data_IF_361414466274
#
_entry.id   IF_361414466274
#
_cell.length_a   1.000
_cell.length_b   1.000
_cell.length_c   1.000
_cell.angle_alpha   90.00
_cell.angle_beta   90.00
_cell.angle_gamma   90.00
#
_symmetry.space_group_name_H-M   'P 1'
#
loop_
_entity.id
_entity.type
_entity.pdbx_description
1 polymer ?
#
# COMPACT_ATOMS: atom_id res chain seq x y z
N UNK A 1 -84.29 54.10 2.24
CA UNK A 1 -84.94 54.69 3.08
C UNK A 1 -84.69 54.37 4.25
N UNK A 2 -83.63 55.96 4.72
CA UNK A 2 -83.24 55.70 6.10
C UNK A 2 -82.14 55.04 6.97
N UNK A 3 -81.43 55.98 7.74
CA UNK A 3 -80.13 55.63 8.21
C UNK A 3 -79.96 55.36 9.48
N UNK A 4 -79.32 54.12 10.37
CA UNK A 4 -78.56 54.22 11.88
C UNK A 4 -77.41 54.10 11.76
N UNK A 5 -76.41 54.61 12.28
CA UNK A 5 -75.76 55.47 13.06
C UNK A 5 -75.94 54.32 14.32
N UNK A 6 -74.63 54.34 15.15
CA UNK A 6 -73.94 54.08 16.43
C UNK A 6 -72.14 53.60 16.77
N UNK A 7 -71.95 54.53 16.75
CA UNK A 7 -70.61 54.97 17.59
C UNK A 7 -69.34 53.75 17.32
N UNK A 8 -68.31 54.49 16.87
CA UNK A 8 -66.64 54.47 17.68
C UNK A 8 -66.59 53.59 18.93
N UNK A 9 -65.00 53.19 18.53
CA UNK A 9 -64.35 53.03 19.70
C UNK A 9 -62.92 52.81 18.88
N UNK A 10 -62.71 54.02 19.53
CA UNK A 10 -60.76 54.72 19.12
C UNK A 10 -59.99 53.88 19.82
N UNK A 11 -59.00 52.78 18.98
CA UNK A 11 -57.84 52.59 19.99
C UNK A 11 -56.62 52.97 19.36
N UNK A 12 -55.82 52.83 19.68
CA UNK A 12 -54.23 53.91 20.06
C UNK A 12 -53.27 52.66 19.39
N UNK A 13 -52.87 52.93 18.08
CA UNK A 13 -51.31 52.50 17.67
C UNK A 13 -50.39 52.48 18.64
N UNK A 14 -50.64 51.66 19.07
CA UNK A 14 -48.93 51.73 19.96
C UNK A 14 -47.89 51.08 19.19
N UNK A 15 -47.17 51.71 18.61
CA UNK A 15 -45.81 51.61 17.52
C UNK A 15 -44.70 50.79 18.63
N UNK A 16 -44.54 49.40 18.44
CA UNK A 16 -43.77 48.69 19.60
C UNK A 16 -41.98 48.79 18.34
N UNK A 17 -41.68 49.73 19.28
CA UNK A 17 -39.77 49.67 18.68
C UNK A 17 -39.04 48.22 18.87
N UNK A 18 -38.62 47.37 17.39
CA UNK A 18 -38.09 46.13 17.39
C UNK A 18 -36.35 46.78 17.83
N UNK A 19 -35.85 46.18 18.74
CA UNK A 19 -34.42 46.33 19.42
C UNK A 19 -33.52 45.06 18.36
N UNK A 20 -32.98 45.45 17.25
CA UNK A 20 -32.08 44.51 17.04
C UNK A 20 -31.05 44.30 17.63
N UNK A 21 -30.84 42.93 18.38
CA UNK A 21 -29.83 41.93 19.28
C UNK A 21 -28.67 41.49 18.48
N UNK A 22 -27.64 42.50 19.05
CA UNK A 22 -26.06 41.97 18.35
C UNK A 22 -26.26 40.53 18.32
N UNK A 23 -25.55 39.72 17.01
CA UNK A 23 -25.06 38.60 17.47
C UNK A 23 -23.68 38.47 17.64
N UNK A 24 -23.37 38.38 19.16
CA UNK A 24 -22.06 38.24 19.57
C UNK A 24 -21.76 36.34 18.99
N UNK A 25 -20.30 36.64 17.84
CA UNK A 25 -20.11 35.68 17.55
C UNK A 25 -19.31 34.73 18.36
N UNK A 26 -19.69 33.77 19.26
CA UNK A 26 -18.97 32.58 19.91
C UNK A 26 -17.89 32.44 19.18
N UNK A 27 -16.52 32.65 19.72
CA UNK A 27 -15.46 31.68 19.13
C UNK A 27 -15.20 30.44 18.61
N UNK A 28 -15.51 29.83 17.58
CA UNK A 28 -15.79 28.66 17.33
C UNK A 28 -14.55 27.90 18.13
N UNK A 29 -14.84 27.02 18.94
CA UNK A 29 -14.14 25.85 19.32
C UNK A 29 -13.94 25.01 17.86
N UNK A 30 -12.77 24.82 17.29
CA UNK A 30 -12.40 24.02 16.23
C UNK A 30 -12.06 22.33 17.09
N UNK A 31 -13.43 22.03 16.63
CA UNK A 31 -13.24 20.08 16.50
C UNK A 31 -11.72 19.90 16.68
N UNK A 32 -11.17 19.41 17.74
CA UNK A 32 -9.65 18.82 17.50
C UNK A 32 -9.52 18.00 16.90
N UNK A 33 -9.32 17.87 15.43
CA UNK A 33 -8.96 16.98 14.02
C UNK A 33 -9.04 15.49 14.89
N UNK A 34 -9.86 14.64 15.25
CA UNK A 34 -9.47 13.02 15.33
C UNK A 34 -8.19 12.84 14.82
N UNK A 35 -7.65 12.55 15.34
CA UNK A 35 -5.96 12.23 15.31
C UNK A 35 -5.60 10.67 15.25
N UNK A 36 -6.66 10.10 15.88
CA UNK A 36 -6.68 8.72 16.01
C UNK A 36 -6.69 7.79 14.65
N UNK A 37 -6.65 7.63 13.75
CA UNK A 37 -6.31 6.71 12.56
C UNK A 37 -5.40 7.87 11.77
N UNK A 38 -4.26 6.82 11.13
CA UNK A 38 -3.79 6.08 11.42
C UNK A 38 -2.05 5.89 12.29
N UNK A 39 -2.59 4.74 13.25
CA UNK A 39 -1.71 3.96 14.50
C UNK A 39 -1.02 3.01 13.48
N UNK A 40 0.36 3.40 12.56
CA UNK A 40 0.60 1.84 11.94
C UNK A 40 1.59 1.47 13.11
N UNK A 41 1.16 0.02 13.41
CA UNK A 41 2.08 -0.86 14.92
C UNK A 41 2.77 -1.55 14.27
N UNK A 42 4.67 -1.31 14.38
CA UNK A 42 5.53 -2.36 14.22
C UNK A 42 5.92 -3.03 15.36
N UNK A 43 6.72 -4.06 15.37
CA UNK A 43 7.06 -4.66 16.40
C UNK A 43 8.09 -5.87 15.95
N UNK A 44 9.00 -6.25 17.14
CA UNK A 44 9.56 -7.40 16.75
C UNK A 44 9.53 -8.29 17.44
N UNK A 45 8.91 -9.54 17.30
CA UNK A 45 8.53 -10.90 17.86
C UNK A 45 9.24 -12.07 17.43
N UNK A 46 9.89 -12.32 18.16
CA UNK A 46 10.83 -13.76 17.65
C UNK A 46 11.61 -13.37 16.26
N UNK A 47 12.38 -12.52 16.12
CA UNK A 47 13.10 -11.71 14.98
C UNK A 47 12.31 -11.26 13.54
N UNK A 48 10.86 -11.46 13.73
CA UNK A 48 10.28 -11.09 12.75
C UNK A 48 10.07 -10.19 12.87
N UNK A 49 9.93 -8.80 11.86
CA UNK A 49 9.72 -7.22 12.13
C UNK A 49 8.22 -7.58 11.92
N UNK A 50 6.75 -7.25 12.34
CA UNK A 50 5.46 -7.36 12.18
C UNK A 50 5.16 -5.70 12.15
N UNK A 51 4.45 -5.65 10.89
CA UNK A 51 4.01 -4.14 10.70
C UNK A 51 2.37 -4.64 10.50
N UNK A 52 1.44 -3.73 11.03
CA UNK A 52 0.05 -3.82 11.25
C UNK A 52 -0.21 -2.52 10.69
N UNK A 53 -0.68 -2.56 9.65
CA UNK A 53 -2.07 -1.33 9.31
C UNK A 53 -3.20 -1.80 9.32
N UNK A 54 -3.92 -0.86 10.30
CA UNK A 54 -5.19 -1.43 11.13
C UNK A 54 -6.27 -0.22 10.47
N UNK A 55 -6.45 1.14 10.02
CA UNK A 55 -7.21 1.97 9.66
C UNK A 55 -6.92 2.12 8.18
N UNK A 56 -8.18 2.83 7.57
CA UNK A 56 -8.37 3.03 6.50
C UNK A 56 -7.04 4.24 5.93
N UNK A 57 -6.34 4.07 5.23
CA UNK A 57 -5.01 5.06 4.37
C UNK A 57 -4.03 4.95 5.43
N UNK A 58 -4.25 3.77 6.03
CA UNK A 58 -2.68 3.41 6.66
C UNK A 58 -1.68 3.33 5.63
N UNK A 59 -0.54 4.22 6.25
CA UNK A 59 1.20 4.34 5.27
C UNK A 59 1.98 4.06 5.97
N UNK A 60 2.94 3.15 5.56
CA UNK A 60 4.18 3.18 6.27
C UNK A 60 5.45 2.40 5.59
N UNK A 61 6.15 3.27 5.46
CA UNK A 61 7.80 3.06 4.90
C UNK A 61 8.70 2.14 5.68
N UNK A 62 8.98 1.31 5.72
CA UNK A 62 10.43 0.80 6.25
C UNK A 62 11.97 0.91 5.56
N UNK A 63 12.54 1.54 7.16
CA UNK A 63 14.20 2.12 6.18
C UNK A 63 15.19 1.42 7.30
N UNK A 64 15.97 0.21 6.82
CA UNK A 64 17.09 -0.22 7.42
C UNK A 64 18.54 0.71 7.58
N UNK A 65 19.26 1.17 8.48
CA UNK A 65 20.09 1.71 8.51
C UNK A 65 20.65 1.58 9.61
N UNK A 66 21.87 2.20 9.58
CA UNK A 66 23.14 1.43 10.78
C UNK A 66 22.39 0.33 11.77
N UNK A 67 22.39 -1.00 10.85
CA UNK A 67 21.86 -1.95 11.82
C UNK A 67 20.47 -2.23 12.43
N UNK A 68 19.67 -1.52 12.28
CA UNK A 68 18.15 -1.04 13.09
C UNK A 68 16.97 -0.80 11.70
N UNK A 69 16.02 -1.21 11.84
CA UNK A 69 15.37 -1.16 11.42
C UNK A 69 13.97 0.23 11.76
N UNK A 70 13.37 1.24 11.04
CA UNK A 70 12.53 2.10 11.29
C UNK A 70 11.61 2.15 10.59
N UNK A 71 10.11 2.08 10.85
CA UNK A 71 9.08 2.11 10.44
C UNK A 71 8.04 3.49 10.61
N UNK A 72 8.54 4.24 9.22
CA UNK A 72 7.42 5.75 9.41
C UNK A 72 5.68 5.23 10.25
N UNK A 73 5.10 5.88 10.35
CA UNK A 73 4.15 6.07 11.19
C UNK A 73 3.86 5.37 12.51
N UNK A 74 5.08 4.67 12.86
CA UNK A 74 4.77 3.42 13.90
C UNK A 74 5.21 4.59 15.09
N UNK A 75 4.04 4.01 16.03
CA UNK A 75 4.11 4.87 17.68
C UNK A 75 5.10 4.50 18.29
N UNK A 76 5.79 3.13 18.06
CA UNK A 76 6.83 3.12 18.95
C UNK A 76 8.22 3.78 18.39
N UNK A 77 8.74 4.40 18.49
CA UNK A 77 10.08 5.11 18.17
C UNK A 77 11.58 4.46 18.51
N UNK A 78 11.11 3.38 19.27
CA UNK A 78 12.68 2.87 19.24
C UNK A 78 13.69 1.96 17.86
N UNK A 79 14.49 1.97 18.08
CA UNK A 79 15.26 1.01 16.89
C UNK A 79 15.14 -0.62 16.79
N UNK A 80 14.60 -0.76 15.85
CA UNK A 80 13.95 -2.44 15.84
C UNK A 80 15.55 -3.18 14.90
N UNK A 81 15.88 -4.48 15.89
CA UNK A 81 16.90 -5.02 15.66
C UNK A 81 16.91 -6.27 15.57
N UNK A 82 17.78 -7.19 14.86
CA UNK A 82 17.62 -8.42 15.33
C UNK A 82 16.47 -9.32 14.15
N UNK A 83 16.60 -8.54 13.13
CA UNK A 83 15.20 -8.62 12.66
C UNK A 83 16.02 -9.58 11.37
N UNK A 84 14.94 -10.95 11.31
CA UNK A 84 15.92 -12.10 10.29
C UNK A 84 14.19 -12.24 8.75
N UNK A 85 13.28 -11.58 9.38
CA UNK A 85 11.90 -11.88 8.47
C UNK A 85 11.01 -10.94 8.77
N UNK A 86 10.57 -10.44 7.57
CA UNK A 86 9.48 -8.86 7.67
C UNK A 86 8.20 -9.47 7.44
N UNK A 87 7.05 -9.03 8.33
CA UNK A 87 5.72 -9.26 7.92
C UNK A 87 4.79 -8.23 8.27
N UNK A 88 4.29 -7.74 6.84
CA UNK A 88 3.33 -6.86 6.91
C UNK A 88 2.08 -7.51 6.73
N UNK A 89 0.81 -7.00 7.20
CA UNK A 89 -0.41 -7.42 6.83
C UNK A 89 -1.37 -5.77 7.45
N UNK A 90 -2.59 -6.29 6.60
CA UNK A 90 -3.45 -5.47 6.77
C UNK A 90 -4.52 -6.27 7.87
N UNK A 91 -4.97 -5.99 9.01
CA UNK A 91 -5.61 -6.20 10.10
C UNK A 91 -6.64 -5.92 10.00
N UNK A 92 -7.20 -4.54 9.27
CA UNK A 92 -8.39 -3.66 9.90
C UNK A 92 -9.45 -4.47 8.84
N UNK A 93 -10.30 -4.87 9.25
CA UNK A 93 -11.69 -4.90 8.42
C UNK A 93 -12.21 -4.53 7.83
N UNK A 94 -12.15 -4.21 6.15
CA UNK A 94 -12.69 -2.99 5.08
C UNK A 94 -11.91 -1.83 5.16
N UNK A 95 -10.77 -2.04 6.31
CA UNK A 95 -9.83 -0.75 5.51
C UNK A 95 -9.16 -0.83 4.41
N UNK A 96 -9.34 0.37 3.70
CA UNK A 96 -8.71 0.87 2.08
C UNK A 96 -7.79 1.47 2.35
N UNK A 97 -7.07 1.51 1.22
CA UNK A 97 -6.03 2.16 0.78
C UNK A 97 -4.95 1.95 1.63
N UNK A 98 -4.43 0.85 2.50
CA UNK A 98 -2.96 1.03 2.99
C UNK A 98 -1.66 0.89 1.78
N UNK A 99 -0.72 1.43 2.35
CA UNK A 99 0.38 0.99 1.74
C UNK A 99 1.39 0.42 2.57
N UNK A 100 2.22 -0.20 1.99
CA UNK A 100 3.71 -0.13 2.53
C UNK A 100 4.67 0.23 1.64
N UNK A 101 5.23 0.96 2.14
CA UNK A 101 6.80 0.92 0.73
C UNK A 101 8.28 0.42 1.47
N UNK A 102 8.86 -0.02 1.13
CA UNK A 102 10.30 -1.02 1.39
C UNK A 102 11.52 0.33 0.66
N UNK A 103 11.59 1.21 1.51
CA UNK A 103 12.78 2.57 1.29
C UNK A 103 14.27 1.54 1.17
N UNK A 104 14.47 0.72 2.23
CA UNK A 104 15.08 -0.21 2.18
C UNK A 104 15.12 -1.19 3.68
N UNK A 105 15.56 -2.37 3.57
CA UNK A 105 15.60 -3.23 4.44
C UNK A 105 16.97 -4.76 4.53
N UNK A 106 17.89 -4.25 3.76
CA UNK A 106 19.31 -4.95 4.08
C UNK A 106 18.48 -6.57 3.21
N UNK A 107 20.13 -7.10 3.58
CA UNK A 107 20.24 -8.56 3.67
C UNK A 107 19.04 -9.34 4.77
N UNK A 108 18.07 -9.73 4.46
CA UNK A 108 17.08 -10.94 5.35
C UNK A 108 17.45 -12.47 5.37
N UNK A 109 17.01 -13.11 6.07
CA UNK A 109 17.25 -14.63 5.97
C UNK A 109 15.75 -15.36 6.50
N UNK A 110 15.13 -14.82 6.57
CA UNK A 110 13.47 -15.61 7.08
C UNK A 110 12.40 -14.90 6.62
N UNK A 111 12.55 -14.38 4.98
CA UNK A 111 11.14 -13.88 3.93
C UNK A 111 11.10 -12.49 4.16
N UNK A 112 10.26 -11.86 3.05
CA UNK A 112 9.79 -10.81 3.29
C UNK A 112 8.14 -11.20 3.17
N UNK A 113 7.24 -10.98 3.53
CA UNK A 113 5.57 -11.19 3.43
C UNK A 113 4.61 -10.35 3.14
N UNK A 114 4.10 -9.86 2.55
CA UNK A 114 2.92 -8.70 2.57
C UNK A 114 1.43 -9.16 2.46
N UNK A 115 0.38 -9.14 3.41
CA UNK A 115 -0.73 -9.71 2.90
C UNK A 115 -1.73 -8.54 3.14
N UNK A 116 -3.07 -8.35 2.11
CA UNK A 116 -4.27 -7.76 2.36
C UNK A 116 -3.88 -6.23 2.13
N UNK A 117 -2.53 -6.35 2.18
CA UNK A 117 -2.24 -4.38 1.63
C UNK A 117 -2.41 -4.19 0.65
N UNK A 118 -3.47 -2.59 0.23
CA UNK A 118 -3.23 -2.52 -1.31
C UNK A 118 -2.48 -2.37 -2.12
N UNK A 119 -1.43 -1.38 -1.84
CA UNK A 119 -0.29 -0.99 -2.35
C UNK A 119 0.66 -1.19 -1.77
N UNK A 120 1.79 -2.08 -2.23
CA UNK A 120 3.69 -2.56 -2.12
C UNK A 120 4.23 -1.88 -2.70
N UNK A 121 5.42 -0.90 -2.54
CA UNK A 121 5.66 -0.57 -3.31
C UNK A 121 7.26 -0.87 -3.13
N UNK A 122 8.45 -1.29 -3.59
CA UNK A 122 9.87 -1.66 -3.44
C UNK A 122 10.86 -0.78 -4.35
N UNK A 123 11.31 0.41 -3.43
CA UNK A 123 11.92 1.17 -3.55
C UNK A 123 13.29 0.81 -3.60
N UNK A 124 13.92 -0.42 -2.95
CA UNK A 124 15.61 -0.96 -3.06
C UNK A 124 14.77 -2.43 -2.66
N UNK A 125 16.63 -3.19 -3.20
CA UNK A 125 16.50 -4.90 -3.40
C UNK A 125 15.60 -5.02 -2.34
N UNK A 126 14.90 -5.74 -2.69
CA UNK A 126 14.99 -7.40 -1.60
C UNK A 126 15.71 -8.39 -1.97
N UNK A 127 16.70 -8.68 -0.68
CA UNK A 127 17.59 -9.81 -1.21
C UNK A 127 17.38 -10.84 0.29
N UNK A 128 16.88 -11.51 -0.42
CA UNK A 128 16.58 -13.03 1.02
C UNK A 128 17.35 -14.31 1.04
N UNK A 129 18.11 -14.46 1.93
CA UNK A 129 18.63 -15.43 1.66
C UNK A 129 18.41 -16.83 2.55
N UNK A 130 16.65 -17.00 2.49
CA UNK A 130 16.13 -17.82 3.39
C UNK A 130 16.21 -18.70 2.16
N UNK A 131 16.18 -19.92 1.91
CA UNK A 131 15.92 -21.19 1.17
C UNK A 131 14.61 -22.27 1.35
N UNK A 132 14.07 -21.83 2.68
CA UNK A 132 12.27 -22.41 2.96
C UNK A 132 11.48 -21.05 2.89
N UNK A 133 11.93 -19.79 3.38
CA UNK A 133 10.95 -18.60 3.85
C UNK A 133 11.31 -17.58 2.52
N UNK A 134 10.32 -17.81 1.08
CA UNK A 134 10.31 -16.61 0.12
C UNK A 134 10.29 -15.09 0.56
N UNK A 135 9.89 -14.76 -0.70
CA UNK A 135 8.99 -13.47 -0.82
C UNK A 135 7.70 -14.03 -1.38
N UNK A 136 7.00 -12.97 -0.60
CA UNK A 136 5.50 -13.20 -0.75
C UNK A 136 4.64 -12.06 -0.72
N UNK A 137 4.11 -11.38 -2.10
CA UNK A 137 3.77 -10.01 -2.01
C UNK A 137 2.19 -9.99 -2.09
N UNK A 138 1.10 -9.86 -1.80
CA UNK A 138 0.09 -9.62 -1.93
C UNK A 138 -0.51 -8.39 -1.89
N UNK A 139 -1.43 -7.68 -2.79
CA UNK A 139 -1.34 -6.42 -3.26
C UNK A 139 -2.89 -6.36 -4.03
N UNK A 140 -4.04 -5.87 -3.07
CA UNK A 140 -5.29 -5.36 -4.09
C UNK A 140 -5.00 -4.54 -5.57
N UNK A 141 -4.41 -3.59 -5.31
CA UNK A 141 -4.49 -2.57 -6.30
C UNK A 141 -3.24 -2.75 -7.34
N UNK A 142 -2.11 -2.80 -6.39
CA UNK A 142 -0.60 -2.56 -7.42
C UNK A 142 0.65 -2.90 -6.28
N UNK A 143 1.37 -3.96 -6.78
CA UNK A 143 3.06 -3.74 -6.60
C UNK A 143 3.92 -3.28 -7.72
N UNK A 144 4.30 -2.17 -6.65
CA UNK A 144 5.09 -1.25 -7.73
C UNK A 144 6.37 -1.45 -7.34
N UNK A 145 7.10 -2.39 -8.90
CA UNK A 145 8.64 -2.87 -8.51
C UNK A 145 9.53 -1.98 -9.15
N UNK A 146 10.50 -1.03 -8.49
CA UNK A 146 11.23 -0.16 -8.05
C UNK A 146 12.74 -0.51 -8.66
N UNK A 147 12.71 -1.63 -7.92
CA UNK A 147 14.19 -2.49 -7.65
C UNK A 147 13.71 -4.13 -7.53
N UNK A 148 15.50 -4.68 -7.36
CA UNK A 148 15.17 -6.15 -7.93
C UNK A 148 14.68 -6.90 -6.63
N UNK A 149 14.36 -7.96 -7.36
CA UNK A 149 13.58 -8.94 -6.08
C UNK A 149 14.82 -10.35 -6.32
N UNK A 150 15.69 -10.71 -5.07
CA UNK A 150 15.93 -11.86 -5.06
C UNK A 150 15.77 -12.84 -3.83
N UNK A 151 15.58 -14.23 -3.88
CA UNK A 151 15.33 -15.00 -2.99
C UNK A 151 16.18 -16.07 -2.96
N UNK A 152 16.77 -16.88 -1.84
CA UNK A 152 17.70 -17.86 -1.93
C UNK A 152 17.68 -19.37 -2.53
N UNK A 153 16.67 -19.69 -3.17
CA UNK A 153 16.09 -20.98 -3.64
C UNK A 153 14.87 -21.00 -2.92
N UNK A 154 14.87 -19.95 -2.50
CA UNK A 154 12.81 -19.68 -2.02
C UNK A 154 12.01 -19.21 -2.87
N UNK A 155 10.42 -19.57 -2.88
CA UNK A 155 9.79 -18.80 -3.95
C UNK A 155 9.26 -17.67 -3.74
N UNK A 156 9.00 -17.07 -4.81
CA UNK A 156 8.58 -15.46 -5.10
C UNK A 156 7.35 -15.48 -5.47
N UNK A 157 6.48 -14.90 -5.18
CA UNK A 157 4.70 -15.12 -5.03
C UNK A 157 4.61 -13.54 -4.94
N UNK A 158 3.95 -13.05 -6.58
CA UNK A 158 3.59 -11.68 -6.38
C UNK A 158 2.12 -11.80 -6.71
N UNK A 159 1.17 -11.93 -5.95
CA UNK A 159 -0.13 -11.94 -5.97
C UNK A 159 -1.29 -11.14 -6.68
N UNK A 160 -0.87 -9.74 -6.88
CA UNK A 160 -1.21 -8.68 -7.51
C UNK A 160 -0.79 -8.43 -8.71
N UNK A 161 -1.43 -7.00 -9.78
CA UNK A 161 -1.06 -6.36 -10.44
C UNK A 161 0.55 -5.64 -10.05
N UNK A 162 1.74 -6.17 -11.03
CA UNK A 162 2.89 -6.08 -11.07
C UNK A 162 3.23 -5.13 -11.78
N UNK A 163 3.81 -3.82 -11.31
CA UNK A 163 4.21 -2.54 -12.55
C UNK A 163 5.56 -2.35 -12.05
N UNK A 164 6.51 -2.24 -12.96
CA UNK A 164 7.68 -2.03 -13.44
C UNK A 164 7.65 -0.73 -13.71
N UNK A 165 8.72 -0.43 -12.42
CA UNK A 165 8.97 1.19 -12.67
C UNK A 165 10.38 1.46 -12.67
N UNK A 166 11.21 0.28 -12.24
CA UNK A 166 12.87 0.41 -11.90
C UNK A 166 13.53 1.47 -12.74
N UNK A 167 14.36 2.27 -12.73
CA UNK A 167 15.13 3.36 -12.97
C UNK A 167 15.70 2.59 -14.35
N UNK A 168 16.84 1.68 -13.75
CA UNK A 168 18.24 1.09 -14.84
C UNK A 168 17.29 -0.09 -14.84
N UNK A 169 16.91 -0.68 -16.13
CA UNK A 169 16.25 -2.01 -16.96
C UNK A 169 16.96 -2.74 -17.36
N UNK A 170 16.76 -4.16 -17.36
CA UNK A 170 16.22 -4.51 -16.71
C UNK A 170 15.38 -4.72 -15.05
N UNK A 171 14.23 -5.14 -14.63
CA UNK A 171 13.80 -5.46 -13.44
C UNK A 171 14.03 -6.85 -13.01
N UNK A 172 14.61 -7.46 -12.55
CA UNK A 172 15.38 -9.04 -12.32
C UNK A 172 14.25 -9.29 -11.01
N UNK A 173 13.77 -10.40 -11.08
CA UNK A 173 12.82 -11.48 -9.95
C UNK A 173 13.81 -12.75 -10.25
N UNK A 174 14.34 -12.81 -9.52
CA UNK A 174 14.72 -14.55 -9.40
C UNK A 174 14.96 -15.20 -7.76
N UNK A 175 14.62 -16.37 -8.18
CA UNK A 175 14.20 -17.03 -6.97
C UNK A 175 14.91 -18.56 -6.77
N UNK A 176 16.07 -17.62 -7.44
CA UNK A 176 17.28 -18.86 -7.49
C UNK A 176 16.54 -20.46 -7.89
N UNK A 177 16.98 -21.38 -7.28
CA UNK A 177 15.79 -22.72 -7.46
C UNK A 177 14.49 -22.72 -6.70
N UNK A 178 13.38 -21.61 -6.76
CA UNK A 178 12.04 -21.12 -5.99
C UNK A 178 11.30 -21.07 -7.19
N UNK A 179 10.20 -21.65 -6.84
CA UNK A 179 9.20 -20.94 -8.52
C UNK A 179 8.79 -19.63 -8.10
N UNK A 180 8.35 -19.36 -9.50
CA UNK A 180 8.26 -17.47 -9.72
C UNK A 180 6.18 -17.76 -9.65
N UNK A 181 5.66 -16.96 -9.07
CA UNK A 181 4.39 -16.91 -9.33
C UNK A 181 3.83 -15.32 -9.67
N UNK A 182 3.23 -14.60 -10.56
CA UNK A 182 2.77 -13.76 -10.92
C UNK A 182 1.15 -13.89 -11.14
N UNK A 183 0.36 -13.65 -9.80
CA UNK A 183 -0.93 -13.48 -9.67
C UNK A 183 -1.78 -12.98 -10.44
N UNK A 184 -1.37 -11.73 -11.26
CA UNK A 184 -1.78 -10.27 -11.72
C UNK A 184 -1.27 -10.09 -13.07
N UNK A 185 -1.51 -9.12 -13.57
CA UNK A 185 -1.22 -8.65 -14.77
C UNK A 185 0.38 -7.94 -14.67
N UNK A 186 1.25 -8.46 -15.46
CA UNK A 186 2.53 -7.62 -15.33
C UNK A 186 2.59 -6.16 -16.48
N UNK A 187 2.79 -5.55 -16.21
CA UNK A 187 2.91 -4.02 -16.59
C UNK A 187 4.13 -3.28 -16.87
N UNK A 188 4.64 -2.34 -17.37
CA UNK A 188 5.75 -1.42 -17.31
C UNK A 188 4.89 -0.04 -16.86
N UNK A 189 5.45 0.96 -16.04
CA UNK A 189 4.94 1.87 -15.43
C UNK A 189 4.50 2.81 -16.11
N UNK A 190 4.92 3.50 -17.46
CA UNK A 190 4.29 4.33 -18.57
C UNK A 190 4.56 3.02 -19.89
N UNK A 191 4.44 4.21 -21.14
CA UNK A 191 4.45 4.07 -22.36
C UNK A 191 6.19 3.78 -22.68
N UNK A 192 6.78 3.85 -22.04
CA UNK A 192 7.96 3.48 -22.34
C UNK A 192 8.49 2.26 -21.66
N UNK A 193 8.53 1.21 -22.54
CA UNK A 193 8.82 -0.51 -22.04
C UNK A 193 10.01 -0.25 -20.92
N UNK A 194 9.61 -1.70 -20.01
CA UNK A 194 10.86 -1.44 -19.36
C UNK A 194 10.91 -3.21 -19.48
N UNK A 195 11.90 -3.81 -19.79
CA UNK A 195 12.51 -4.91 -19.48
C UNK A 195 12.26 -5.82 -18.37
N UNK A 196 12.02 -7.14 -18.30
CA UNK A 196 11.72 -7.88 -17.37
C UNK A 196 12.97 -9.43 -17.86
N UNK A 197 13.85 -9.60 -16.20
CA UNK A 197 13.89 -11.05 -16.30
C UNK A 197 14.01 -11.97 -14.88
N UNK A 198 13.37 -12.99 -15.59
CA UNK A 198 12.59 -14.04 -14.74
C UNK A 198 13.35 -15.05 -14.43
N UNK A 199 13.75 -15.31 -13.27
CA UNK A 199 14.89 -17.55 -13.05
C UNK A 199 14.20 -17.80 -12.18
N UNK A 200 13.77 -18.75 -12.09
CA UNK A 200 13.85 -19.55 -11.36
C UNK A 200 14.39 -20.60 -11.11
N UNK A 201 15.18 -20.86 -11.80
CA UNK A 201 16.42 -22.54 -12.01
C UNK A 201 15.65 -23.43 -12.45
N UNK A 202 16.28 -24.37 -11.55
CA UNK A 202 15.50 -25.56 -11.78
C UNK A 202 13.73 -25.42 -11.71
N UNK A 203 12.79 -24.84 -11.29
CA UNK A 203 11.70 -24.18 -10.86
C UNK A 203 10.61 -23.95 -12.11
N UNK A 204 9.60 -23.77 -11.79
CA UNK A 204 8.56 -23.25 -12.55
C UNK A 204 8.69 -22.02 -12.23
N UNK A 205 8.41 -21.04 -13.46
CA UNK A 205 7.67 -19.63 -13.72
C UNK A 205 6.38 -19.61 -14.58
N UNK A 206 5.21 -19.22 -13.37
CA UNK A 206 4.33 -19.09 -14.08
C UNK A 206 3.42 -17.46 -13.97
N UNK A 207 3.10 -16.92 -14.85
CA UNK A 207 2.38 -15.81 -15.37
C UNK A 207 1.17 -16.16 -15.29
N UNK A 208 0.09 -15.92 -14.64
CA UNK A 208 -1.27 -16.15 -14.48
C UNK A 208 -2.50 -14.38 -15.14
N UNK A 209 -2.08 -13.48 -15.29
CA UNK A 209 -2.33 -12.23 -15.80
C UNK A 209 -1.23 -12.49 -17.31
N UNK A 210 -2.10 -11.09 -17.96
CA UNK A 210 -1.38 -10.66 -19.08
C UNK A 210 -0.04 -10.00 -19.02
N UNK A 211 0.31 -10.41 -20.00
CA UNK A 211 1.81 -9.02 -19.90
C UNK A 211 1.70 -8.31 -21.08
N UNK A 212 1.93 -6.85 -20.21
CA UNK A 212 2.13 -5.16 -21.43
C UNK A 212 0.89 -5.27 -21.43
N UNK A 213 -0.18 -5.52 -20.78
CA UNK A 213 -1.83 -5.27 -21.56
C UNK A 213 -1.78 -3.98 -21.38
N UNK A 214 -1.48 -3.05 -19.53
CA UNK A 214 -1.90 -1.25 -19.54
C UNK A 214 -0.89 -0.80 -20.37
N UNK A 215 0.78 -1.38 -20.03
CA UNK A 215 1.76 -0.53 -20.75
C UNK A 215 2.59 -1.62 -21.32
N UNK A 216 3.18 -1.73 -22.38
CA UNK A 216 4.02 -2.94 -22.66
C UNK A 216 5.18 -2.89 -22.04
N UNK A 217 5.55 -4.21 -22.18
CA UNK A 217 6.50 -4.61 -21.69
C UNK A 217 8.47 -4.97 -22.79
N UNK A 218 9.28 -4.81 -22.47
CA UNK A 218 10.66 -4.73 -22.92
C UNK A 218 10.92 -5.83 -23.69
N UNK A 219 12.22 -6.10 -23.14
CA UNK A 219 12.17 -7.56 -22.95
C UNK A 219 12.07 -8.16 -22.10
N UNK A 220 11.40 -9.48 -22.31
CA UNK A 220 11.49 -10.57 -21.10
C UNK A 220 12.43 -11.80 -21.54
N UNK A 221 13.40 -12.04 -20.50
CA UNK A 221 13.55 -12.86 -20.90
C UNK A 221 13.38 -14.08 -19.56
N UNK A 222 12.92 -15.17 -19.40
CA UNK A 222 12.32 -16.32 -18.60
C UNK A 222 13.14 -17.34 -18.64
N UNK A 223 13.37 -17.86 -17.35
CA UNK A 223 14.47 -19.14 -17.24
C UNK A 223 13.72 -19.81 -15.90
N UNK A 224 13.37 -21.56 -16.30
CA UNK A 224 12.93 -22.14 -15.74
C UNK A 224 12.80 -23.52 -16.00
N UNK A 225 13.40 -24.57 -15.45
CA UNK A 225 13.75 -25.77 -16.33
C UNK A 225 12.04 -27.08 -16.04
N UNK A 226 11.41 -26.39 -15.14
CA UNK A 226 9.96 -27.29 -14.79
C UNK A 226 9.35 -26.93 -16.06
N UNK A 227 8.84 -25.63 -15.89
CA UNK A 227 7.60 -25.02 -16.56
C UNK A 227 7.36 -23.54 -16.55
N UNK A 228 7.37 -23.02 -17.93
CA UNK A 228 6.85 -21.57 -17.85
C UNK A 228 5.32 -21.64 -18.78
N UNK A 229 4.72 -21.19 -17.94
CA UNK A 229 2.97 -21.11 -18.20
C UNK A 229 3.02 -19.76 -18.25
N UNK A 230 2.37 -19.15 -19.52
CA UNK A 230 1.44 -18.23 -20.12
C UNK A 230 0.21 -18.33 -20.01
N UNK A 231 -0.81 -17.85 -18.74
CA UNK A 231 -2.18 -17.69 -18.27
C UNK A 231 -2.68 -16.39 -19.46
N UNK A 232 -2.28 -15.79 -19.89
CA UNK A 232 -2.59 -14.20 -20.54
C UNK A 232 -1.95 -14.08 -21.77
N UNK A 233 -2.86 -13.07 -22.39
CA UNK A 233 -2.27 -12.35 -23.15
C UNK A 233 -0.61 -11.84 -23.42
N UNK A 234 0.12 -12.04 -24.47
CA UNK A 234 1.61 -10.95 -24.23
C UNK A 234 1.11 -9.75 -25.27
N UNK A 235 1.35 -8.48 -24.94
CA UNK A 235 1.15 -7.59 -25.69
C UNK A 235 2.35 -6.64 -25.47
#
# INVERSE_FOLDING_TARGET
MFKSLFSLFNMSKVSLSTRTIAKRLRPGLQLLEDRTTPAVLASVVSNVLIINLQAANDSAAITFAAGAYTVSGNINTSPLTSVTSILVRDTGTRATGQAITVTSIGAISGGFTSIGVETVTINDAIGNSSTADGISISAATAININADLTAGDAPIVLGGTVVLNKLTTPVTIDAGDGDVTFGGTVNSFSTTPKALIVSAGNKSVQFNGALGATFPLGAITVSGDTEIQLGGNIT
#
